data_IF_424817994276
#
_entry.id   IF_424817994276
#
_cell.length_a   1.000
_cell.length_b   1.000
_cell.length_c   1.000
_cell.angle_alpha   90.00
_cell.angle_beta   90.00
_cell.angle_gamma   90.00
#
_symmetry.space_group_name_H-M   'P 1'
#
loop_
_entity.id
_entity.type
_entity.pdbx_description
1 polymer ?
#
# COMPACT_ATOMS: atom_id res chain seq x y z
N UNK A 1 14.99 -3.15 4.09
CA UNK A 1 13.89 -3.29 2.24
C UNK A 1 15.35 -2.74 1.41
N UNK A 2 15.72 -3.66 0.08
CA UNK A 2 16.25 -3.53 -0.65
C UNK A 2 15.67 -2.37 -1.57
N UNK A 3 15.87 -1.02 -1.61
CA UNK A 3 15.72 -0.36 -2.21
C UNK A 3 15.89 -0.77 -3.77
N UNK A 4 16.55 -1.26 -4.61
CA UNK A 4 17.33 -1.31 -6.36
C UNK A 4 15.70 -2.08 -6.80
N UNK A 5 14.89 -2.68 -5.76
CA UNK A 5 13.72 -3.21 -6.42
C UNK A 5 12.68 -2.47 -7.07
N UNK A 6 12.62 -1.11 -6.46
CA UNK A 6 11.18 -0.18 -7.04
C UNK A 6 12.23 1.31 -7.75
N UNK A 7 13.49 1.21 -8.05
CA UNK A 7 13.82 1.93 -9.24
C UNK A 7 12.60 1.44 -10.55
N UNK A 8 12.82 2.42 -11.54
CA UNK A 8 12.06 2.44 -12.46
C UNK A 8 12.44 1.27 -13.36
N UNK A 9 11.92 0.66 -13.94
CA UNK A 9 12.09 -0.53 -15.13
C UNK A 9 11.06 -0.78 -16.38
N UNK A 10 10.32 -2.06 -16.67
CA UNK A 10 9.34 -2.52 -17.04
C UNK A 10 8.33 -2.11 -16.35
N UNK A 11 8.21 -2.27 -15.28
CA UNK A 11 7.23 -1.56 -14.37
C UNK A 11 8.09 -0.34 -13.77
N UNK A 12 7.07 0.86 -14.09
CA UNK A 12 6.83 2.20 -13.38
C UNK A 12 6.97 2.27 -11.87
N UNK A 13 8.14 2.67 -11.28
CA UNK A 13 8.41 2.65 -9.68
C UNK A 13 7.35 2.92 -9.07
N UNK A 14 6.38 4.14 -9.22
CA UNK A 14 4.70 4.32 -8.87
C UNK A 14 4.05 2.71 -8.69
N UNK A 15 3.96 2.15 -9.71
CA UNK A 15 3.20 0.74 -10.01
C UNK A 15 3.80 -0.24 -9.30
N UNK A 16 4.98 -0.26 -8.86
CA UNK A 16 6.08 -1.49 -7.55
C UNK A 16 5.98 -0.88 -6.15
N UNK A 17 5.50 0.52 -6.09
CA UNK A 17 5.21 0.96 -4.98
C UNK A 17 3.90 0.47 -4.50
N UNK A 18 2.78 0.51 -4.99
CA UNK A 18 1.12 0.05 -5.07
C UNK A 18 1.34 -1.37 -4.82
N UNK A 19 2.37 -1.71 -5.42
CA UNK A 19 2.29 -3.64 -5.38
C UNK A 19 2.71 -4.00 -4.48
N UNK A 20 3.94 -3.08 -3.46
CA UNK A 20 4.37 -3.44 -2.53
C UNK A 20 3.49 -2.95 -1.40
N UNK A 21 2.45 -2.38 -1.36
CA UNK A 21 1.52 -2.15 -0.58
C UNK A 21 0.53 -2.76 -0.39
N UNK A 22 0.31 -3.11 -1.26
CA UNK A 22 -0.61 -4.75 -1.31
C UNK A 22 -0.30 -5.83 -0.97
N UNK A 23 1.17 -5.94 -1.11
CA UNK A 23 1.53 -7.21 -0.44
C UNK A 23 1.61 -6.94 1.05
N UNK A 24 2.27 -5.98 1.35
CA UNK A 24 1.84 -5.72 3.09
C UNK A 24 1.08 -5.61 3.96
N UNK A 25 -0.08 -5.35 2.74
CA UNK A 25 -1.42 -5.38 3.51
C UNK A 25 -2.13 -6.63 3.65
N UNK A 26 -1.47 -7.93 2.83
CA UNK A 26 -1.82 -8.78 3.00
C UNK A 26 -0.86 -9.70 3.64
N UNK A 27 0.16 -9.04 4.01
CA UNK A 27 1.23 -9.91 4.89
C UNK A 27 0.77 -9.28 6.32
N UNK A 28 0.11 -8.39 6.07
CA UNK A 28 -0.07 -7.60 7.72
C UNK A 28 1.14 -7.19 8.33
N UNK A 29 2.10 -6.42 7.76
CA UNK A 29 3.43 -5.48 8.19
C UNK A 29 2.83 -4.03 8.53
N UNK A 30 2.38 -3.66 9.46
CA UNK A 30 2.21 -2.61 9.81
C UNK A 30 3.47 -1.44 9.19
N UNK A 31 4.69 -1.95 9.51
CA UNK A 31 5.88 -0.95 9.53
C UNK A 31 5.79 -1.01 7.70
N UNK A 32 6.08 -2.07 6.90
CA UNK A 32 5.96 -2.06 5.83
C UNK A 32 4.80 -1.45 4.71
N UNK A 33 3.56 -1.30 5.61
CA UNK A 33 2.36 -0.83 4.91
C UNK A 33 2.81 0.77 5.16
N UNK A 34 3.06 1.19 6.12
CA UNK A 34 3.79 2.98 6.66
C UNK A 34 4.88 3.48 5.39
N UNK A 35 5.58 2.84 5.06
CA UNK A 35 6.85 2.56 4.14
C UNK A 35 5.98 2.85 2.93
N UNK A 36 5.15 1.80 2.37
CA UNK A 36 4.88 1.94 0.88
C UNK A 36 4.02 2.92 1.10
N UNK A 37 3.22 3.10 1.55
CA UNK A 37 2.20 4.27 1.88
C UNK A 37 3.13 5.55 1.42
N UNK A 38 3.93 6.32 2.31
CA UNK A 38 4.70 7.31 2.34
C UNK A 38 5.34 7.18 0.84
N UNK A 39 6.10 6.09 0.13
CA UNK A 39 6.35 5.84 -1.23
C UNK A 39 5.81 6.13 -2.11
N UNK A 40 4.29 5.87 -2.18
CA UNK A 40 3.20 6.29 -3.03
C UNK A 40 3.03 7.36 -3.14
N UNK A 41 2.83 8.20 -1.69
CA UNK A 41 2.87 9.59 -2.26
C UNK A 41 4.05 10.53 -2.57
N UNK A 42 5.13 9.92 -2.21
CA UNK A 42 6.38 10.56 -2.83
C UNK A 42 6.24 10.15 -4.53
N UNK A 43 5.73 9.36 -4.64
CA UNK A 43 5.72 8.91 -6.26
C UNK A 43 4.28 9.24 -7.01
N UNK A 44 3.87 10.23 -6.36
CA UNK A 44 2.55 10.66 -7.27
C UNK A 44 1.50 10.15 -7.11
N UNK A 45 1.20 8.89 -6.01
CA UNK A 45 -0.07 8.19 -6.25
C UNK A 45 -1.52 9.15 -6.00
N UNK A 46 -2.25 9.21 -6.90
CA UNK A 46 -3.53 9.88 -6.39
C UNK A 46 -4.23 9.52 -5.23
N UNK A 47 -5.10 9.78 -4.74
CA UNK A 47 -5.99 9.10 -3.70
C UNK A 47 -6.79 8.58 -4.65
N UNK A 48 -7.29 8.41 -5.86
CA UNK A 48 -7.86 7.46 -6.70
C UNK A 48 -7.48 6.08 -6.79
N UNK A 49 -6.09 6.31 -7.36
CA UNK A 49 -5.33 5.10 -7.44
C UNK A 49 -5.18 4.58 -6.07
N UNK A 50 -5.01 5.19 -4.92
CA UNK A 50 -4.51 4.40 -3.69
C UNK A 50 -5.48 3.94 -3.16
N UNK A 51 -7.13 4.25 -3.18
CA UNK A 51 -8.39 3.61 -2.92
C UNK A 51 -8.79 2.49 -3.82
N UNK A 52 -8.34 2.36 -5.11
CA UNK A 52 -8.48 1.03 -5.96
C UNK A 52 -7.44 -0.03 -5.36
N UNK A 53 -6.21 0.33 -4.91
CA UNK A 53 -5.42 -0.23 -4.37
C UNK A 53 -5.53 -0.83 -3.10
N UNK A 54 -6.18 0.04 -2.40
CA UNK A 54 -6.65 -0.45 -0.75
C UNK A 54 -7.94 -1.66 -0.97
N UNK A 55 -8.79 -1.24 -2.42
CA UNK A 55 -9.81 -2.20 -2.21
C UNK A 55 -9.48 -3.72 -2.50
N UNK A 56 -8.25 -3.47 -3.51
CA UNK A 56 -7.47 -4.69 -3.79
C UNK A 56 -6.97 -5.47 -2.11
N UNK A 57 -6.41 -4.77 -1.81
CA UNK A 57 -5.44 -5.25 -0.92
C UNK A 57 -6.37 -5.84 0.15
N UNK A 58 -8.01 -5.44 0.35
CA UNK A 58 -8.99 -5.56 0.84
C UNK A 58 -9.71 -6.92 0.95
N UNK A 59 -9.62 -6.92 -0.80
CA UNK A 59 -10.21 -8.13 -0.83
C UNK A 59 -9.18 -9.55 -0.72
N UNK A 60 -7.83 -9.24 -1.51
CA UNK A 60 -6.72 -10.55 -1.27
C UNK A 60 -6.73 -10.41 0.04
N UNK A 61 -6.77 -9.64 1.54
CA UNK A 61 -6.65 -9.62 3.11
C UNK A 61 -7.84 -10.34 3.12
N UNK A 62 -8.95 -11.00 2.75
CA UNK A 62 -9.76 -11.76 3.42
C UNK A 62 -10.87 -10.90 4.42
N UNK A 63 -11.48 -9.84 3.77
CA UNK A 63 -12.24 -8.45 4.10
C UNK A 63 -12.62 -8.64 5.87
N UNK A 64 -12.90 -9.32 6.36
CA UNK A 64 -13.49 -9.88 7.78
C UNK A 64 -11.97 -9.62 8.80
N UNK A 65 -10.83 -10.31 8.36
CA UNK A 65 -10.00 -10.53 8.91
C UNK A 65 -9.04 -9.35 9.04
N UNK A 66 -9.42 -8.25 8.47
CA UNK A 66 -8.29 -7.02 8.29
C UNK A 66 -9.00 -5.90 9.17
N UNK A 67 -9.12 -6.35 10.47
CA UNK A 67 -9.04 -5.50 11.13
C UNK A 67 -7.76 -5.77 11.63
N UNK A 68 -6.55 -5.01 11.34
CA UNK A 68 -5.50 -4.89 11.96
C UNK A 68 -5.08 -3.37 12.25
N UNK A 69 -4.35 -2.88 12.71
CA UNK A 69 -4.03 -1.53 13.49
C UNK A 69 -3.65 -0.80 12.16
N UNK A 70 -3.22 -1.33 11.16
CA UNK A 70 -3.07 -0.68 9.71
C UNK A 70 -4.16 0.08 9.35
N UNK A 71 -5.48 -0.72 9.50
CA UNK A 71 -6.51 0.00 8.71
C UNK A 71 -7.38 1.04 9.59
N UNK A 72 -7.11 0.78 10.74
CA UNK A 72 -7.52 1.99 12.02
C UNK A 72 -6.63 3.08 11.65
N UNK A 73 -5.29 3.25 11.27
CA UNK A 73 -4.40 4.23 11.02
C UNK A 73 -5.33 5.13 9.70
N UNK A 74 -5.98 4.09 9.07
CA UNK A 74 -5.93 4.46 7.47
C UNK A 74 -7.38 5.23 7.63
N UNK A 75 -8.31 5.02 8.51
CA UNK A 75 -9.77 5.39 8.61
C UNK A 75 -9.51 6.54 9.38
N UNK A 76 -8.76 6.57 10.69
CA UNK A 76 -8.41 8.08 11.29
C UNK A 76 -8.11 9.04 11.13
N UNK A 77 -7.23 9.11 9.73
CA UNK A 77 -6.46 10.08 9.11
C UNK A 77 -6.79 11.06 7.68
N UNK A 78 -8.20 10.14 6.84
CA UNK A 78 -8.67 10.50 5.57
C UNK A 78 -9.59 11.60 6.32
N UNK A 79 -9.84 12.74 5.28
CA UNK A 79 -10.89 13.67 5.94
C UNK A 79 -12.02 13.27 5.30
#
# INVERSE_FOLDING_TARGET
MDSQVYRPGALPSKTKELLGLVASLALRCDDCVEYHLNQCRDAGVTDSELNETLAVGLIVGGGTRFKGRAADKLTDGLP
#
